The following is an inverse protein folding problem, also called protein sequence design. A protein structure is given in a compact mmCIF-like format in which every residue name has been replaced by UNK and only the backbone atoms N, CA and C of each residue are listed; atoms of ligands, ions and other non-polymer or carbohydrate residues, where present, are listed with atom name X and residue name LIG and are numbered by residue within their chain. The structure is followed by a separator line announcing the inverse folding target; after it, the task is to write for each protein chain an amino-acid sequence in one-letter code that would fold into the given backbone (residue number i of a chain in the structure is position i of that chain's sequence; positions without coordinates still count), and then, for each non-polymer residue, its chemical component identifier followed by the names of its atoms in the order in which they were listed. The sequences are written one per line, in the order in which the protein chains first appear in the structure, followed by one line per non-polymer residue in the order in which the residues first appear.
data_IF_021146024999
#
_entry.id   IF_021146024999
#
_cell.length_a   1.000
_cell.length_b   1.000
_cell.length_c   1.000
_cell.angle_alpha   90.00
_cell.angle_beta   90.00
_cell.angle_gamma   90.00
#
_symmetry.space_group_name_H-M   'P 1'
#
loop_
_entity.id
_entity.type
_entity.pdbx_description
1 polymer ?
#
# COMPACT_ATOMS: atom_id res chain seq x y z
N UNK A 1 2.26 -16.30 -0.69
CA UNK A 1 1.70 -15.41 0.16
C UNK A 1 0.61 -14.97 0.20
N UNK A 2 0.10 -14.30 1.71
CA UNK A 2 -1.33 -14.86 2.21
C UNK A 2 -0.99 -13.43 2.63
N UNK A 3 -2.33 -13.20 3.57
CA UNK A 3 -2.97 -11.88 4.10
C UNK A 3 -2.06 -12.12 5.38
N UNK A 4 -2.31 -13.54 6.27
CA UNK A 4 -1.85 -14.07 7.35
C UNK A 4 0.07 -14.03 7.41
N UNK A 5 0.71 -13.83 6.07
CA UNK A 5 2.16 -13.76 6.28
C UNK A 5 2.12 -12.17 5.77
N UNK A 6 1.33 -11.58 5.10
CA UNK A 6 2.06 -10.30 5.08
C UNK A 6 1.60 -9.43 6.35
N UNK A 7 0.42 -9.97 7.46
CA UNK A 7 0.53 -9.52 8.73
C UNK A 7 1.79 -10.24 9.78
N UNK A 8 2.44 -11.13 9.30
CA UNK A 8 3.18 -11.49 10.11
C UNK A 8 4.62 -10.60 9.85
N UNK A 9 4.84 -10.43 8.70
CA UNK A 9 6.19 -9.28 8.04
C UNK A 9 5.74 -8.20 8.66
N UNK A 10 4.63 -7.55 8.21
CA UNK A 10 4.09 -5.66 8.94
C UNK A 10 4.38 -5.85 10.44
N UNK A 11 3.98 -6.84 11.55
CA UNK A 11 4.16 -6.77 12.76
C UNK A 11 5.76 -7.21 13.08
N UNK A 12 6.49 -7.87 12.42
CA UNK A 12 7.93 -8.17 12.59
C UNK A 12 8.58 -6.32 12.45
N UNK A 13 8.25 -5.83 11.31
CA UNK A 13 9.11 -4.65 10.94
C UNK A 13 8.27 -3.58 11.98
N UNK A 14 7.52 -3.31 12.21
CA UNK A 14 6.56 -2.85 13.08
C UNK A 14 7.33 -2.73 14.27
N UNK A 15 7.48 -3.46 14.99
CA UNK A 15 7.61 -4.06 16.21
C UNK A 15 9.26 -3.05 16.72
N UNK A 16 10.01 -3.11 15.49
CA UNK A 16 11.23 -1.93 15.55
C UNK A 16 11.12 -0.56 15.20
N UNK A 17 11.55 -0.14 15.78
CA UNK A 17 11.45 1.45 15.34
C UNK A 17 12.77 1.90 14.23
N UNK A 18 13.53 1.29 14.50
CA UNK A 18 14.79 1.38 13.58
C UNK A 18 14.56 1.25 11.87
N UNK A 19 12.98 0.59 11.46
CA UNK A 19 12.37 0.04 10.52
C UNK A 19 11.38 1.22 9.94
N UNK A 20 11.03 1.87 10.68
CA UNK A 20 10.04 2.89 10.79
C UNK A 20 10.30 4.35 11.00
N UNK A 21 10.47 5.38 10.15
CA UNK A 21 10.72 6.45 9.99
C UNK A 21 9.45 7.75 10.60
N UNK A 22 9.67 8.12 11.63
CA UNK A 22 8.32 8.77 11.83
C UNK A 22 6.75 7.78 12.57
N UNK A 23 7.26 6.66 12.53
CA UNK A 23 5.24 5.83 12.81
C UNK A 23 5.25 5.21 11.64
N UNK A 24 6.04 5.19 10.40
CA UNK A 24 5.37 5.33 9.01
C UNK A 24 5.40 3.63 8.36
N UNK A 25 5.75 3.80 6.98
CA UNK A 25 6.08 2.55 7.08
C UNK A 25 4.70 1.66 6.09
N UNK A 26 4.94 1.46 5.22
CA UNK A 26 4.05 0.60 4.22
C UNK A 26 4.29 -1.01 3.81
N UNK A 27 3.47 -2.10 3.88
CA UNK A 27 3.93 -3.17 3.38
C UNK A 27 2.44 -3.65 2.63
N UNK A 28 2.82 -4.54 1.47
CA UNK A 28 1.93 -5.32 0.82
C UNK A 28 2.14 -6.39 0.19
N UNK A 29 1.35 -7.12 -0.22
CA UNK A 29 1.48 -8.28 -1.66
C UNK A 29 0.79 -8.60 -2.46
N UNK A 30 1.07 -8.95 -3.46
CA UNK A 30 0.40 -9.39 -4.61
C UNK A 30 -0.05 -10.62 -4.93
N UNK A 31 -1.32 -11.27 -5.84
CA UNK A 31 -1.85 -12.43 -6.23
C UNK A 31 -2.04 -12.00 -7.53
N UNK A 32 -2.94 -13.11 -8.25
CA UNK A 32 -2.78 -13.32 -9.61
C UNK A 32 -4.26 -11.70 -10.19
N UNK A 33 -4.88 -11.29 -8.92
CA UNK A 33 -6.04 -10.40 -9.00
C UNK A 33 -6.04 -9.47 -8.46
N UNK A 34 -5.31 -9.10 -7.23
CA UNK A 34 -5.29 -8.01 -6.49
C UNK A 34 -4.35 -7.89 -5.92
N UNK A 35 -4.26 -6.82 -5.42
CA UNK A 35 -2.64 -6.04 -4.73
C UNK A 35 -3.51 -5.74 -3.25
N UNK A 36 -2.89 -6.03 -2.19
CA UNK A 36 -3.12 -5.98 -0.87
C UNK A 36 -2.06 -5.15 0.02
N UNK A 37 -2.22 -3.69 0.45
CA UNK A 37 -1.72 -2.44 0.85
C UNK A 37 -2.26 -2.11 2.01
N UNK A 38 -1.19 -1.47 3.50
CA UNK A 38 -1.51 -1.48 4.49
C UNK A 38 -2.23 0.12 4.52
N UNK A 39 -3.20 0.34 4.65
CA UNK A 39 -4.06 1.56 4.81
C UNK A 39 -3.74 2.54 5.60
N UNK A 40 -3.92 3.50 5.00
CA UNK A 40 -3.78 5.00 6.09
C UNK A 40 -4.16 4.92 7.71
N UNK A 41 -3.29 5.04 8.91
CA UNK A 41 -3.67 5.22 9.94
C UNK A 41 -3.99 3.72 11.17
N UNK A 42 -3.73 2.64 10.10
CA UNK A 42 -3.09 1.22 10.58
C UNK A 42 -1.39 1.47 11.50
N UNK A 43 -1.37 1.23 12.72
CA UNK A 43 0.17 0.87 13.09
C UNK A 43 0.27 -0.93 12.31
N UNK A 44 1.77 -0.41 11.86
CA UNK A 44 2.55 -1.86 11.29
C UNK A 44 2.60 -3.18 12.28
N UNK A 45 3.18 -2.15 14.02
CA UNK A 45 3.34 -3.48 14.85
C UNK A 45 2.34 -4.34 15.34
N UNK A 46 0.87 -3.63 14.87
CA UNK A 46 -0.50 -4.18 15.39
C UNK A 46 -1.10 -4.33 14.73
N UNK A 47 -0.84 -4.54 12.87
CA UNK A 47 -2.16 -4.54 12.19
C UNK A 47 -2.71 -5.55 11.96
N UNK A 48 -4.11 -5.77 11.56
CA UNK A 48 -4.38 -6.63 11.39
C UNK A 48 -5.31 -6.76 10.26
N UNK A 49 -6.16 -8.13 9.18
CA UNK A 49 -6.80 -7.56 8.23
C UNK A 49 -7.75 -6.53 7.83
N UNK A 50 -7.83 -6.47 8.43
CA UNK A 50 -9.33 -4.35 8.33
C UNK A 50 -7.89 -3.63 8.17
N UNK A 51 -6.52 -4.09 8.54
CA UNK A 51 -5.61 -2.16 8.14
C UNK A 51 -4.97 -2.60 6.47
N UNK A 52 -5.95 -3.55 5.96
CA UNK A 52 -5.21 -3.89 4.65
C UNK A 52 -6.18 -3.70 3.54
N UNK A 53 -5.89 -1.94 2.54
CA UNK A 53 -6.92 -2.25 1.19
C UNK A 53 -7.03 -3.25 0.00
N UNK A 54 -7.81 -3.75 -0.16
CA UNK A 54 -7.67 -4.78 -1.41
C UNK A 54 -7.68 -4.10 -2.69
N UNK A 55 -6.91 -3.51 -3.43
CA UNK A 55 -7.29 -3.41 -4.75
C UNK A 55 -7.16 -4.15 -5.97
N UNK A 56 -8.33 -3.65 -6.74
CA UNK A 56 -8.49 -4.77 -7.99
C UNK A 56 -6.86 -4.46 -8.90
N UNK A 57 -6.49 -5.60 -9.81
CA UNK A 57 -5.73 -5.53 -10.46
C UNK A 57 -5.34 -5.20 -11.71
N UNK A 58 -6.94 -5.18 -12.48
CA UNK A 58 -7.26 -4.64 -13.72
C UNK A 58 -7.79 -3.51 -13.85
N UNK A 59 -8.68 -2.64 -12.82
CA UNK A 59 -8.81 -1.50 -12.28
C UNK A 59 -7.36 -0.49 -12.44
N UNK A 60 -6.04 -0.83 -11.17
CA UNK A 60 -4.81 -0.14 -11.02
C UNK A 60 -4.14 -0.24 -12.80
N UNK A 61 -4.33 -1.25 -13.56
CA UNK A 61 -3.82 -0.67 -15.01
C UNK A 61 -4.26 -0.10 -15.56
N UNK A 62 -5.47 0.69 -15.38
CA UNK A 62 -5.67 1.85 -16.18
C UNK A 62 -4.83 3.02 -15.80
N UNK A 63 -4.18 2.82 -15.25
CA UNK A 63 -3.73 4.27 -14.72
C UNK A 63 -1.91 4.29 -15.19
N UNK A 64 -1.90 3.35 -15.87
CA UNK A 64 -0.77 3.35 -16.93
C UNK A 64 -1.48 4.13 -18.71
N UNK A 65 -2.83 4.06 -18.62
CA UNK A 65 -3.00 4.59 -19.96
C UNK A 65 -3.88 6.53 -19.88
N UNK A 66 -3.56 6.20 -18.80
CA UNK A 66 -3.59 7.86 -18.63
C UNK A 66 -2.79 8.98 -18.91
N UNK A 67 -3.08 9.51 -19.82
CA UNK A 67 -1.88 11.18 -20.29
C UNK A 67 -1.87 11.83 -19.38
N UNK A 68 -1.30 12.37 -18.78
CA UNK A 68 -0.83 13.65 -17.77
C UNK A 68 -0.56 14.86 -18.88
N UNK A 69 -0.94 15.79 -18.37
CA UNK A 69 -0.07 17.19 -18.75
C UNK A 69 1.61 16.95 -18.63
N UNK A 70 2.44 17.61 -19.53
CA UNK A 70 3.78 17.68 -19.36
C UNK A 70 4.01 18.88 -17.96
N UNK A 71 2.83 20.01 -18.09
CA UNK A 71 3.11 20.94 -17.20
C UNK A 71 2.43 20.77 -15.98
N UNK A 72 3.20 20.84 -15.05
CA UNK A 72 3.11 20.04 -13.26
C UNK A 72 1.93 20.75 -12.95
N UNK A 73 1.56 22.06 -12.73
CA UNK A 73 0.44 22.56 -11.54
C UNK A 73 -1.03 21.90 -12.73
N UNK A 74 -1.18 21.94 -13.80
CA UNK A 74 -1.90 21.03 -14.79
C UNK A 74 -1.90 19.72 -14.48
N UNK A 75 -0.97 18.82 -13.89
CA UNK A 75 -1.30 17.79 -13.85
C UNK A 75 -1.55 17.36 -12.54
N UNK A 76 -1.31 18.25 -11.41
CA UNK A 76 -1.33 17.75 -10.17
C UNK A 76 -2.79 18.17 -9.85
N UNK A 77 -3.42 18.91 -10.82
CA UNK A 77 -4.99 19.31 -10.45
C UNK A 77 -5.51 17.62 -11.10
N UNK A 78 -5.27 17.28 -11.63
CA UNK A 78 -6.22 16.05 -12.32
C UNK A 78 -5.52 15.00 -11.75
N UNK A 79 -4.44 14.81 -11.01
CA UNK A 79 -4.01 13.55 -10.27
C UNK A 79 -5.51 12.81 -9.01
#
# INVERSE_FOLDING_TARGET
MSIKELIKISRFYGKDPSFLLAGGGNTSFKDKSYIYVKASGFKLASIEEDGFVKLDRNALNQIWKKKYPVDVDLREKQA
#
